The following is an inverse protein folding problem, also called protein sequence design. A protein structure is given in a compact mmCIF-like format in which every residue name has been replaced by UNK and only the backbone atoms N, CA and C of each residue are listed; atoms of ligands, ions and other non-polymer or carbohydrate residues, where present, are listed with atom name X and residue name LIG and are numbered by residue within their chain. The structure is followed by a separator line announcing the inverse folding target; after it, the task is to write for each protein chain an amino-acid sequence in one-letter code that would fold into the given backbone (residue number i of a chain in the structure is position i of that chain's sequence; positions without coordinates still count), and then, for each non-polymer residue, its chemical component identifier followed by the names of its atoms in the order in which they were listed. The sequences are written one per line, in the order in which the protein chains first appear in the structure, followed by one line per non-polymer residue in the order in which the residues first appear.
data_IF_020470743441
#
_entry.id   IF_020470743441
#
_cell.length_a   1.000
_cell.length_b   1.000
_cell.length_c   1.000
_cell.angle_alpha   90.00
_cell.angle_beta   90.00
_cell.angle_gamma   90.00
#
_symmetry.space_group_name_H-M   'P 1'
#
loop_
_entity.id
_entity.type
_entity.pdbx_description
1 polymer ?
#
# COMPACT_ATOMS: atom_id res chain seq x y z
N UNK A 1 -6.91 2.73 -17.95
CA UNK A 1 -6.87 1.63 -16.88
C UNK A 1 -5.66 2.69 -15.89
N UNK A 2 -5.98 2.25 -14.96
CA UNK A 2 -5.58 3.25 -13.81
C UNK A 2 -4.38 1.71 -13.25
N UNK A 3 -3.29 1.70 -12.84
CA UNK A 3 -2.22 1.63 -12.31
C UNK A 3 -1.70 1.96 -10.89
N UNK A 4 -1.76 0.90 -9.73
CA UNK A 4 -1.37 2.07 -8.74
C UNK A 4 -0.22 0.83 -8.04
N UNK A 5 1.10 1.72 -8.28
CA UNK A 5 1.77 0.10 -6.94
C UNK A 5 1.56 0.95 -5.67
N UNK A 6 1.79 -0.57 -4.62
CA UNK A 6 1.36 -0.61 -3.32
C UNK A 6 2.36 -0.66 -2.47
N UNK A 7 3.15 -0.27 -1.46
CA UNK A 7 4.13 -0.58 -0.44
C UNK A 7 4.39 -0.24 0.51
N UNK A 8 4.66 -0.82 1.54
CA UNK A 8 4.69 -0.29 2.94
C UNK A 8 6.28 -0.88 3.77
N UNK A 9 6.34 0.18 4.64
CA UNK A 9 7.17 -0.76 5.51
C UNK A 9 8.87 -0.76 5.04
N UNK A 10 9.56 0.26 4.30
CA UNK A 10 10.76 0.27 3.49
C UNK A 10 11.95 0.80 4.33
N UNK A 11 11.48 1.60 5.65
CA UNK A 11 12.42 2.33 6.55
C UNK A 11 13.27 2.77 6.08
N UNK A 12 13.33 3.79 5.44
CA UNK A 12 14.48 4.37 4.51
C UNK A 12 15.38 3.48 3.85
N UNK A 13 14.79 1.93 3.57
CA UNK A 13 16.09 1.26 2.74
C UNK A 13 14.99 1.27 1.09
N UNK A 14 15.87 2.24 0.72
CA UNK A 14 15.13 2.72 -0.99
C UNK A 14 15.81 1.34 -1.84
N UNK A 15 16.74 0.94 -1.89
CA UNK A 15 17.43 -0.09 -2.61
C UNK A 15 16.30 -0.83 -3.68
N UNK A 16 15.24 -1.43 -2.50
CA UNK A 16 14.13 -2.43 -3.10
C UNK A 16 12.60 -1.77 -3.68
N UNK A 17 12.90 -0.25 -3.29
CA UNK A 17 11.55 0.13 -3.75
C UNK A 17 12.57 0.47 -4.96
N UNK A 18 13.57 0.91 -5.22
CA UNK A 18 14.31 1.17 -6.43
C UNK A 18 14.03 -0.11 -7.89
N UNK A 19 14.31 -1.05 -6.91
CA UNK A 19 14.13 -2.77 -7.83
C UNK A 19 12.88 -2.39 -8.20
N UNK A 20 12.02 -2.31 -7.22
CA UNK A 20 10.77 -2.71 -7.92
C UNK A 20 10.10 -1.78 -8.81
N UNK A 21 9.83 -0.52 -8.42
CA UNK A 21 9.32 0.08 -9.30
C UNK A 21 10.52 0.11 -10.84
N UNK A 22 11.45 -0.57 -11.36
CA UNK A 22 12.04 -0.90 -12.53
C UNK A 22 11.61 -1.88 -13.30
N UNK A 23 11.38 -3.05 -12.13
CA UNK A 23 10.64 -4.34 -12.14
C UNK A 23 9.46 -4.03 -13.30
N UNK A 24 8.75 -3.19 -12.25
CA UNK A 24 7.33 -2.80 -12.55
C UNK A 24 7.41 -2.30 -14.08
N UNK A 25 7.72 -1.02 -14.77
CA UNK A 25 7.97 -0.47 -15.46
C UNK A 25 8.59 -1.39 -16.69
N UNK A 26 9.52 -2.06 -16.52
CA UNK A 26 10.11 -3.23 -17.56
C UNK A 26 8.86 -4.34 -17.59
N UNK A 27 8.63 -4.67 -16.73
CA UNK A 27 7.71 -5.89 -16.83
C UNK A 27 6.54 -6.04 -17.43
N UNK A 28 5.52 -4.61 -16.81
CA UNK A 28 4.38 -4.41 -16.97
C UNK A 28 3.93 -3.15 -17.56
N UNK A 29 4.96 -2.24 -17.18
CA UNK A 29 4.67 -1.12 -18.16
C UNK A 29 4.29 0.10 -16.79
N UNK A 30 4.46 1.37 -17.07
CA UNK A 30 3.94 2.52 -16.33
C UNK A 30 2.75 2.61 -15.47
N UNK A 31 3.20 2.92 -14.17
CA UNK A 31 1.73 3.14 -12.86
C UNK A 31 1.36 4.71 -12.77
N UNK A 32 0.42 4.88 -12.35
CA UNK A 32 -0.30 6.06 -12.56
C UNK A 32 0.52 6.83 -11.24
N UNK A 33 0.26 6.18 -9.81
CA UNK A 33 0.06 6.07 -8.32
C UNK A 33 0.70 5.43 -7.99
N UNK A 34 1.35 5.95 -6.58
CA UNK A 34 2.06 4.90 -6.18
C UNK A 34 1.45 5.62 -4.11
N UNK A 35 1.02 4.13 -3.55
CA UNK A 35 0.71 4.72 -2.29
C UNK A 35 2.08 3.60 -1.48
N UNK A 36 2.35 4.45 -0.51
CA UNK A 36 2.71 4.04 0.78
C UNK A 36 2.21 3.56 2.22
N UNK A 37 2.07 2.75 2.85
CA UNK A 37 1.41 2.55 4.14
C UNK A 37 2.08 2.87 5.14
N UNK A 38 3.05 3.58 5.50
CA UNK A 38 4.06 4.05 6.14
C UNK A 38 5.10 3.45 6.75
N UNK A 39 6.00 3.49 7.76
CA UNK A 39 7.10 3.69 7.79
C UNK A 39 8.35 3.67 6.84
N UNK A 40 8.08 4.95 6.39
CA UNK A 40 8.71 5.29 4.96
C UNK A 40 9.91 5.82 4.91
N UNK A 41 10.50 6.49 6.43
CA UNK A 41 12.12 6.94 6.67
C UNK A 41 11.73 8.20 6.14
N UNK A 42 12.06 8.35 4.58
CA UNK A 42 12.15 9.54 4.03
C UNK A 42 10.83 9.98 2.92
N UNK A 43 10.07 10.78 3.05
CA UNK A 43 8.89 10.84 2.27
C UNK A 43 8.99 11.43 0.84
N UNK A 44 10.32 12.49 0.79
CA UNK A 44 10.77 13.33 -0.31
C UNK A 44 11.78 12.21 -1.26
N UNK A 45 12.59 11.32 -0.77
CA UNK A 45 13.06 10.80 -1.43
C UNK A 45 12.48 9.61 -2.15
N UNK A 46 11.29 9.11 -1.51
CA UNK A 46 9.96 8.39 -2.03
C UNK A 46 9.69 9.16 -3.39
N UNK A 47 9.10 10.16 -2.85
CA UNK A 47 8.55 10.96 -4.18
C UNK A 47 9.10 11.03 -4.98
N UNK A 48 10.80 11.20 -5.53
CA UNK A 48 11.49 11.48 -6.04
C UNK A 48 11.73 10.17 -6.71
N UNK A 49 12.24 9.17 -6.36
CA UNK A 49 11.90 7.34 -6.81
C UNK A 49 10.95 7.53 -7.79
N UNK A 50 10.05 7.44 -7.08
CA UNK A 50 8.55 7.32 -7.95
C UNK A 50 8.37 8.01 -9.03
N UNK A 51 8.24 9.28 -9.16
CA UNK A 51 8.47 10.32 -10.43
C UNK A 51 6.69 10.13 -10.96
N UNK A 52 5.72 9.63 -9.94
CA UNK A 52 4.44 10.03 -9.94
C UNK A 52 4.01 10.55 -8.60
N UNK A 53 2.17 10.96 -8.47
CA UNK A 53 1.71 11.23 -7.23
C UNK A 53 2.30 10.07 -6.01
N UNK A 54 1.96 10.47 -5.26
CA UNK A 54 2.70 9.39 -4.07
C UNK A 54 1.85 9.83 -2.76
N UNK A 55 0.69 9.03 -2.21
CA UNK A 55 -0.03 8.70 -1.39
C UNK A 55 1.27 8.12 -0.05
N UNK A 56 1.13 8.84 0.50
CA UNK A 56 1.76 8.32 2.21
C UNK A 56 1.67 8.58 3.34
N UNK A 57 0.91 7.35 3.76
CA UNK A 57 0.75 7.61 5.59
C UNK A 57 1.53 7.83 6.50
N UNK A 58 1.67 8.09 7.90
CA UNK A 58 2.04 7.93 8.52
C UNK A 58 2.27 6.40 9.78
N UNK A 59 3.55 5.62 9.51
CA UNK A 59 4.16 4.72 10.66
C UNK A 59 4.19 5.15 11.57
N UNK A 60 4.08 4.36 12.61
CA UNK A 60 4.78 4.71 14.00
C UNK A 60 6.09 4.70 14.12
N UNK A 61 6.89 4.25 13.24
CA UNK A 61 8.33 4.88 13.15
C UNK A 61 8.70 6.21 12.40
N UNK A 62 7.41 6.75 11.73
CA UNK A 62 7.55 8.11 11.00
C UNK A 62 7.51 9.25 12.54
N UNK A 63 8.88 10.14 11.85
CA UNK A 63 8.14 11.73 12.86
C UNK A 63 7.87 12.93 12.13
N UNK A 64 7.80 12.41 10.30
CA UNK A 64 7.41 13.85 9.36
C UNK A 64 5.59 14.08 10.11
N UNK A 65 5.76 15.44 10.34
CA UNK A 65 4.32 15.88 10.83
C UNK A 65 3.35 16.22 9.32
N UNK A 66 4.08 16.24 8.22
CA UNK A 66 3.09 16.50 7.34
C UNK A 66 2.83 15.43 6.74
N UNK A 67 3.02 13.96 7.65
CA UNK A 67 2.12 12.82 6.94
C UNK A 67 0.90 12.69 8.08
N UNK A 68 -0.21 12.48 7.27
CA UNK A 68 -1.21 12.45 7.91
C UNK A 68 -1.48 10.62 8.44
N UNK A 69 -2.24 10.15 9.28
CA UNK A 69 -2.73 8.97 9.69
C UNK A 69 -2.87 8.00 9.09
N UNK A 70 -3.80 8.48 8.46
CA UNK A 70 -5.09 8.22 6.89
C UNK A 70 -4.79 8.77 6.39
N UNK A 71 -5.40 8.25 5.06
CA UNK A 71 -6.08 9.19 3.78
C UNK A 71 -7.18 8.47 3.10
N UNK A 72 -7.78 9.15 2.70
CA UNK A 72 -9.13 8.55 1.75
C UNK A 72 -8.74 8.87 0.41
N UNK A 73 -8.43 7.52 -1.02
CA UNK A 73 -7.61 8.00 -2.04
C UNK A 73 -8.92 7.84 -2.81
N UNK A 74 -9.69 8.40 -3.89
CA UNK A 74 -10.48 8.16 -4.80
C UNK A 74 -9.79 7.68 -6.14
N UNK A 75 -10.07 6.95 -6.79
CA UNK A 75 -9.44 6.05 -7.74
C UNK A 75 -10.39 4.97 -8.63
N UNK A 76 -10.79 5.44 -9.96
CA UNK A 76 -11.41 5.05 -10.54
C UNK A 76 -12.77 5.27 -9.68
N UNK A 77 -13.69 4.25 -9.97
CA UNK A 77 -14.75 4.12 -8.70
C UNK A 77 -15.15 3.48 -7.68
N UNK A 78 -13.54 3.64 -7.40
CA UNK A 78 -12.89 3.48 -5.65
C UNK A 78 -12.94 4.33 -4.70
N UNK A 79 -12.92 4.07 -3.79
CA UNK A 79 -12.47 4.79 -2.49
C UNK A 79 -11.60 3.86 -1.74
N UNK A 80 -10.77 4.33 -1.35
CA UNK A 80 -9.52 3.68 -0.86
C UNK A 80 -9.18 4.08 0.61
N UNK A 81 -9.63 3.64 1.36
CA UNK A 81 -9.08 4.19 3.02
C UNK A 81 -7.57 3.44 3.40
N UNK A 82 -6.59 4.35 3.29
CA UNK A 82 -5.18 4.04 3.48
C UNK A 82 -4.54 4.40 5.02
N UNK A 83 -4.29 3.18 5.27
CA UNK A 83 -3.31 3.89 7.08
C UNK A 83 -2.49 2.51 7.07
N UNK A 84 -1.73 3.38 8.26
CA UNK A 84 -0.16 1.90 8.41
C UNK A 84 -0.94 0.99 9.04
N UNK A 85 -2.05 1.10 10.38
CA UNK A 85 -2.78 -0.02 11.18
C UNK A 85 -2.05 0.39 12.33
N UNK A 86 -1.08 0.70 13.03
CA UNK A 86 -0.60 0.37 14.16
C UNK A 86 -1.88 0.77 15.41
N UNK A 87 -2.96 2.32 14.64
CA UNK A 87 -3.50 2.88 15.13
C UNK A 87 -5.24 1.59 15.34
N UNK A 88 -5.38 1.10 14.50
CA UNK A 88 -6.53 0.28 14.42
C UNK A 88 -6.09 -1.67 14.99
N UNK A 89 -4.85 -1.88 15.70
CA UNK A 89 -4.77 -2.67 16.26
C UNK A 89 -4.45 -4.25 15.41
N UNK A 90 -4.47 -3.74 13.92
CA UNK A 90 -3.95 -4.98 13.15
C UNK A 90 -3.08 -6.14 13.00
N UNK A 91 -2.33 -5.94 14.34
CA UNK A 91 -1.73 -7.06 14.82
C UNK A 91 -2.46 -8.07 15.08
N UNK A 92 -3.79 -7.86 15.44
CA UNK A 92 -4.20 -8.65 16.35
C UNK A 92 -6.09 -8.99 15.90
N UNK A 93 -6.35 -7.88 15.05
CA UNK A 93 -7.56 -8.31 14.21
C UNK A 93 -7.79 -7.56 13.30
N UNK A 94 -8.77 -7.24 12.23
CA UNK A 94 -9.27 -6.04 10.96
C UNK A 94 -10.49 -5.31 10.90
N UNK A 95 -11.11 -5.94 12.08
CA UNK A 95 -12.55 -5.62 12.31
C UNK A 95 -12.38 -3.95 12.63
N UNK A 96 -11.75 -3.39 12.99
CA UNK A 96 -11.63 -2.26 13.34
C UNK A 96 -10.97 -1.27 11.89
N UNK A 97 -10.08 -2.06 11.66
CA UNK A 97 -9.61 -1.00 10.23
C UNK A 97 -11.25 -0.90 9.62
N UNK A 98 -12.16 -2.43 9.24
CA UNK A 98 -12.80 -2.39 8.26
C UNK A 98 -14.20 -1.27 8.58
N UNK A 99 -14.23 -1.01 9.98
CA UNK A 99 -15.02 -0.39 10.09
C UNK A 99 -14.84 1.50 9.86
N UNK A 100 -13.41 1.82 10.62
CA UNK A 100 -12.67 2.98 9.82
C UNK A 100 -13.11 3.05 8.33
N UNK A 101 -13.17 1.98 7.38
CA UNK A 101 -13.28 1.98 6.33
C UNK A 101 -14.83 2.61 5.97
N UNK A 102 -15.70 1.82 6.46
CA UNK A 102 -16.98 1.69 6.28
C UNK A 102 -17.38 3.24 6.77
N UNK A 103 -16.91 3.60 7.74
CA UNK A 103 -17.06 4.84 8.05
C UNK A 103 -16.80 6.25 6.94
N UNK A 104 -16.07 5.58 6.50
CA UNK A 104 -15.09 6.94 5.56
C UNK A 104 -15.67 6.41 3.87
N UNK A 105 -16.75 5.99 3.74
CA UNK A 105 -17.81 5.65 2.38
C UNK A 105 -16.23 4.47 1.49
N UNK A 106 -15.21 3.98 2.20
CA UNK A 106 -14.52 3.37 1.59
C UNK A 106 -15.19 1.45 1.18
N UNK A 107 -14.67 1.15 0.27
CA UNK A 107 -15.14 -0.14 -0.27
C UNK A 107 -13.36 -0.93 -0.26
N UNK A 108 -12.52 -0.52 -0.21
CA UNK A 108 -10.79 -0.65 -0.08
C UNK A 108 -10.15 -0.50 1.05
N UNK A 109 -9.67 -1.11 2.22
CA UNK A 109 -9.00 -0.83 3.08
C UNK A 109 -7.50 -1.49 2.67
N UNK A 110 -6.21 -0.63 2.95
CA UNK A 110 -4.46 -0.96 3.02
C UNK A 110 -4.13 -0.41 4.01
N UNK A 111 -3.68 -1.62 4.50
CA UNK A 111 -2.42 -1.46 5.68
C UNK A 111 -1.34 -2.46 5.56
N UNK A 112 -0.10 -1.77 6.38
CA UNK A 112 0.89 -2.51 6.41
C UNK A 112 1.04 -2.86 7.86
N UNK A 113 2.27 -2.40 8.61
CA UNK A 113 2.70 -2.39 9.76
C UNK A 113 2.96 -4.06 10.43
N UNK A 114 2.49 -4.46 9.64
CA UNK A 114 2.31 -6.31 10.15
C UNK A 114 3.74 -6.66 9.62
N UNK A 115 4.19 -6.75 8.39
CA UNK A 115 4.97 -7.18 7.54
C UNK A 115 5.05 -8.30 7.15
N UNK A 116 3.62 -8.43 6.68
CA UNK A 116 3.09 -9.92 6.11
C UNK A 116 1.85 -9.27 5.08
N UNK A 117 2.54 -10.07 4.03
CA UNK A 117 0.99 -9.95 3.11
C UNK A 117 -0.49 -10.34 3.19
N UNK A 118 -0.93 -9.73 2.54
CA UNK A 118 -2.79 -10.21 2.66
C UNK A 118 -3.84 -9.69 1.74
N UNK A 119 -4.24 -10.45 1.07
CA UNK A 119 -5.48 -10.30 0.63
C UNK A 119 -6.64 -10.90 0.92
N UNK A 120 -7.99 -10.05 1.02
CA UNK A 120 -9.36 -10.25 1.58
C UNK A 120 -9.69 -10.00 0.45
N UNK A 121 -10.25 -10.17 -0.69
CA UNK A 121 -11.28 -9.55 -1.88
C UNK A 121 -12.84 -10.05 -1.31
N UNK A 122 -13.39 -8.66 -0.96
CA UNK A 122 -14.64 -8.68 -1.01
C UNK A 122 -15.37 -7.35 -1.44
N UNK A 123 -16.17 -7.79 -3.03
CA UNK A 123 -16.62 -6.67 -3.45
C UNK A 123 -18.40 -6.55 -2.61
N UNK A 124 -18.90 -7.14 -2.01
CA UNK A 124 -19.93 -6.68 -1.83
C UNK A 124 -20.01 -5.98 -0.40
N UNK A 125 -18.67 -6.32 0.03
CA UNK A 125 -17.99 -5.47 1.66
C UNK A 125 -16.85 -4.33 1.79
N UNK A 126 -15.81 -4.49 2.46
CA UNK A 126 -14.80 -4.29 2.18
C UNK A 126 -13.79 -4.51 1.73
N UNK A 127 -12.55 -4.84 0.66
CA UNK A 127 -11.39 -5.65 -0.02
C UNK A 127 -10.41 -4.79 1.36
N UNK A 128 -9.84 -5.92 1.85
CA UNK A 128 -8.57 -5.36 3.11
C UNK A 128 -7.44 -5.96 2.12
N UNK A 129 -6.38 -5.28 1.83
CA UNK A 129 -5.02 -6.12 1.89
C UNK A 129 -4.07 -5.19 2.64
N UNK A 130 -2.85 -5.96 2.92
CA UNK A 130 -1.52 -5.77 3.04
C UNK A 130 -0.20 -6.13 2.33
N UNK A 131 0.43 -5.21 1.71
CA UNK A 131 1.74 -5.39 0.10
C UNK A 131 2.41 -6.03 1.03
N UNK A 132 2.86 -6.42 2.45
CA UNK A 132 3.74 -6.93 3.09
C UNK A 132 5.06 -5.79 3.28
N UNK A 133 5.97 -6.41 3.59
CA UNK A 133 7.11 -4.67 3.82
C UNK A 133 8.38 -5.17 2.63
N UNK A 134 8.66 -4.09 2.15
CA UNK A 134 9.32 -4.23 0.70
C UNK A 134 10.74 -4.22 1.27
N UNK A 135 11.24 -4.10 2.97
CA UNK A 135 12.71 -4.46 3.25
C UNK A 135 12.53 -5.43 4.50
N UNK A 136 11.66 -5.68 5.07
CA UNK A 136 11.78 -6.16 6.32
C UNK A 136 10.87 -6.98 6.29
N UNK A 137 10.78 -8.75 5.69
CA UNK A 137 9.83 -9.62 5.29
C UNK A 137 9.03 -10.15 6.93
N UNK A 138 8.34 -10.54 7.05
CA UNK A 138 7.52 -11.42 8.14
C UNK A 138 7.52 -12.62 8.29
N UNK A 139 6.84 -12.66 6.68
CA UNK A 139 6.19 -13.79 6.38
C UNK A 139 7.48 -15.14 6.28
N UNK A 140 7.02 -16.84 6.41
CA UNK A 140 7.63 -17.52 6.29
C UNK A 140 9.05 -17.71 5.19
N UNK A 141 8.44 -17.15 4.04
CA UNK A 141 9.30 -16.57 2.92
C UNK A 141 10.19 -15.83 3.01
N UNK A 142 10.34 -14.81 3.88
CA UNK A 142 11.07 -13.91 4.05
C UNK A 142 11.37 -13.23 2.50
N UNK A 143 10.64 -13.07 1.76
CA UNK A 143 10.46 -12.33 0.40
C UNK A 143 10.23 -11.15 0.78
N UNK A 144 10.82 -10.01 0.05
CA UNK A 144 10.52 -8.45 -0.30
C UNK A 144 9.54 -8.84 -1.21
N UNK A 145 8.31 -8.03 -0.83
CA UNK A 145 6.69 -7.67 -1.50
C UNK A 145 6.43 -6.51 -2.01
N UNK A 146 5.62 -6.02 -2.56
CA UNK A 146 4.57 -5.14 -2.74
C UNK A 146 3.31 -5.40 -3.66
N UNK A 147 2.44 -5.03 -3.99
CA UNK A 147 0.91 -5.07 -4.52
C UNK A 147 1.29 -4.25 -5.78
N UNK A 148 0.85 -4.60 -6.76
CA UNK A 148 0.50 -4.09 -8.13
C UNK A 148 -1.06 -4.01 -8.31
N UNK A 149 -2.31 -2.71 -8.11
CA UNK A 149 -3.69 -2.74 -8.06
C UNK A 149 -3.94 -2.36 -9.90
N UNK A 150 -4.56 -2.83 -10.45
CA UNK A 150 -5.29 -2.32 -12.15
C UNK A 150 -7.18 -2.19 -11.87
N UNK A 151 -7.29 -0.93 -12.38
CA UNK A 151 -8.41 -0.57 -12.30
C UNK A 151 -8.72 -0.04 -14.07
N UNK A 152 -9.77 -1.21 -14.07
CA UNK A 152 -9.84 -0.96 -15.57
C UNK A 152 -11.04 0.08 -16.09
N UNK A 153 -11.27 0.47 -17.25
CA UNK A 153 -12.30 1.09 -18.14
C UNK A 153 -13.85 0.76 -17.47
N UNK A 154 -14.32 -0.24 -16.37
CA UNK A 154 -15.68 -0.79 -16.42
C UNK A 154 -15.45 -0.70 -14.40
N UNK A 155 -14.28 -0.07 -14.19
CA UNK A 155 -13.92 -0.25 -12.51
C UNK A 155 -13.63 -1.53 -12.02
N UNK A 156 -13.41 -2.09 -12.83
CA UNK A 156 -13.06 -3.93 -12.39
C UNK A 156 -11.62 -3.87 -11.62
N UNK A 157 -11.27 -4.47 -10.62
CA UNK A 157 -9.96 -4.34 -9.96
C UNK A 157 -9.26 -5.59 -9.75
N UNK A 158 -7.88 -5.66 -10.23
CA UNK A 158 -7.02 -6.64 -9.78
C UNK A 158 -6.11 -6.12 -9.20
N UNK A 159 -5.46 -7.16 -8.35
CA UNK A 159 -4.07 -7.06 -7.47
C UNK A 159 -3.49 -8.43 -7.59
N UNK A 160 -2.36 -8.03 -7.51
CA UNK A 160 -1.44 -9.09 -7.74
C UNK A 160 -0.04 -8.50 -6.79
N UNK A 161 -0.19 -9.70 -6.05
CA UNK A 161 1.20 -9.50 -4.77
C UNK A 161 2.72 -9.68 -5.94
N UNK A 162 3.62 -9.14 -5.58
CA UNK A 162 5.12 -9.66 -6.59
C UNK A 162 6.09 -9.25 -5.46
N UNK A 163 7.40 -9.85 -5.72
CA UNK A 163 8.39 -10.08 -5.04
C UNK A 163 9.43 -9.67 -5.76
N UNK A 164 10.43 -8.70 -5.07
CA UNK A 164 11.52 -7.74 -5.47
C UNK A 164 12.64 -9.21 -5.68
N UNK A 165 12.74 -8.70 -7.38
CA UNK A 165 14.06 -9.79 -7.72
C UNK A 165 15.01 -8.98 -7.86
#
# INVERSE_FOLDING_TARGET
MLRILIMSDSHGRNENVELAIAQVREEIGEFQMLIHLGDVGDARELESLAGVPCYIVRGNTDYDAKLLNANVIEAGGHRIFATHGHLYQVDMRLDLLRFAALENDCDIAMYGHTHVPYLEEDPDDVTILNPGSISKPRQADYRYTYMVMEIDDEDEVTYELRYVE
#
